data_IF_109466722766
#
_entry.id   IF_109466722766
#
_cell.length_a   1.000
_cell.length_b   1.000
_cell.length_c   1.000
_cell.angle_alpha   90.00
_cell.angle_beta   90.00
_cell.angle_gamma   90.00
#
_symmetry.space_group_name_H-M   'P 1'
#
loop_
_entity.id
_entity.type
_entity.pdbx_description
1 polymer ?
#
# COMPACT_ATOMS: atom_id res chain seq x y z
N UNK A 1 -14.19 7.61 8.65
CA UNK A 1 -15.74 6.68 8.40
C UNK A 1 -16.68 6.53 8.59
N UNK A 2 -17.28 6.92 7.95
CA UNK A 2 -19.20 7.26 8.67
C UNK A 2 -20.08 5.87 8.51
N UNK A 3 -19.44 4.30 8.13
CA UNK A 3 -20.44 3.09 8.15
C UNK A 3 -20.64 2.75 9.67
N UNK A 4 -21.91 2.59 9.77
CA UNK A 4 -21.53 1.95 11.72
C UNK A 4 -21.58 0.25 11.00
N UNK A 5 -20.61 -0.76 11.22
CA UNK A 5 -20.54 -1.74 11.27
C UNK A 5 -20.87 -3.11 12.69
N UNK A 6 -21.70 -4.18 12.04
CA UNK A 6 -21.95 -4.64 12.88
C UNK A 6 -20.94 -5.45 14.48
N UNK A 7 -20.75 -5.76 15.48
CA UNK A 7 -19.36 -6.23 16.29
C UNK A 7 -19.29 -7.13 16.08
N UNK A 8 -20.30 -8.13 15.55
CA UNK A 8 -19.95 -9.77 14.81
C UNK A 8 -19.03 -10.03 14.07
N UNK A 9 -18.93 -8.70 13.41
CA UNK A 9 -17.84 -8.86 12.27
C UNK A 9 -16.55 -8.53 12.34
N UNK A 10 -16.46 -7.95 13.41
CA UNK A 10 -14.98 -7.65 14.18
C UNK A 10 -14.46 -8.47 15.02
N UNK A 11 -15.25 -9.31 15.78
CA UNK A 11 -15.40 -10.69 16.21
C UNK A 11 -14.99 -11.57 15.92
N UNK A 12 -15.38 -12.06 14.32
CA UNK A 12 -15.07 -12.87 13.65
C UNK A 12 -13.89 -12.46 12.58
N UNK A 13 -13.76 -11.31 12.26
CA UNK A 13 -12.38 -10.84 11.52
C UNK A 13 -11.03 -11.45 12.83
N UNK A 14 -11.51 -10.88 13.81
CA UNK A 14 -10.60 -10.73 14.74
C UNK A 14 -9.85 -12.27 15.31
N UNK A 15 -10.87 -13.34 14.84
CA UNK A 15 -10.68 -15.08 15.20
C UNK A 15 -10.02 -15.41 13.74
N UNK A 16 -9.99 -15.00 12.74
CA UNK A 16 -9.69 -15.51 11.34
C UNK A 16 -8.74 -14.71 10.93
N UNK A 17 -7.94 -13.30 11.96
CA UNK A 17 -6.89 -12.63 11.46
C UNK A 17 -6.02 -13.52 12.35
N UNK A 18 -6.28 -13.92 13.54
CA UNK A 18 -5.30 -14.91 14.83
C UNK A 18 -4.99 -16.34 13.91
N UNK A 19 -6.27 -16.41 13.50
CA UNK A 19 -6.26 -18.13 12.81
C UNK A 19 -4.86 -18.31 11.65
N UNK A 20 -5.04 -17.26 10.88
CA UNK A 20 -4.56 -17.69 9.25
C UNK A 20 -2.89 -16.96 9.83
N UNK A 21 -2.37 -16.17 10.65
CA UNK A 21 -1.40 -16.39 11.19
C UNK A 21 -0.28 -16.92 11.94
N UNK A 22 0.75 -17.62 11.27
CA UNK A 22 1.56 -18.54 11.79
C UNK A 22 2.31 -18.03 13.42
N UNK A 23 2.27 -18.66 13.96
CA UNK A 23 2.71 -18.38 15.26
C UNK A 23 4.30 -18.75 15.48
N UNK A 24 5.47 -19.41 14.22
CA UNK A 24 6.23 -19.43 14.31
C UNK A 24 7.28 -18.62 13.32
N UNK A 25 6.90 -18.25 12.05
CA UNK A 25 6.79 -17.42 11.23
C UNK A 25 6.80 -16.29 11.04
N UNK A 26 5.13 -15.78 11.51
CA UNK A 26 4.94 -13.93 11.58
C UNK A 26 3.74 -14.06 10.45
N UNK A 27 4.35 -14.70 9.58
CA UNK A 27 3.27 -14.49 8.30
C UNK A 27 1.67 -15.14 8.42
N UNK A 28 1.29 -14.52 7.34
CA UNK A 28 -0.04 -15.25 7.09
C UNK A 28 -0.41 -16.35 6.18
N UNK A 29 -1.09 -17.70 6.27
CA UNK A 29 -1.75 -18.05 5.22
C UNK A 29 -2.44 -18.17 4.63
N UNK A 30 -2.53 -18.56 3.48
CA UNK A 30 -4.38 -18.43 2.51
C UNK A 30 -5.33 -19.02 3.27
N UNK A 31 -5.69 -20.11 3.42
CA UNK A 31 -6.50 -20.64 4.21
C UNK A 31 -6.33 -21.39 5.82
N UNK A 32 -5.26 -20.79 5.96
CA UNK A 32 -4.77 -21.08 7.32
C UNK A 32 -3.26 -20.90 7.97
N UNK A 33 -2.68 -21.41 9.08
CA UNK A 33 -1.26 -20.90 9.29
C UNK A 33 0.06 -21.63 8.77
N UNK A 34 -0.51 -22.95 8.06
CA UNK A 34 0.53 -23.72 7.75
C UNK A 34 0.32 -23.61 6.09
N UNK A 35 -0.71 -22.61 5.53
CA UNK A 35 -0.92 -22.70 3.72
C UNK A 35 0.15 -22.62 3.32
N UNK A 36 1.29 -23.16 2.66
CA UNK A 36 2.58 -22.83 1.48
C UNK A 36 1.92 -21.82 1.08
N UNK A 37 1.37 -21.43 0.33
CA UNK A 37 0.72 -20.60 -0.84
C UNK A 37 0.44 -18.83 -0.12
N UNK A 38 0.94 -18.04 -1.32
CA UNK A 38 0.71 -16.41 -0.89
C UNK A 38 0.71 -15.63 0.48
N UNK A 39 2.56 -16.39 1.03
CA UNK A 39 2.86 -15.75 2.04
C UNK A 39 3.06 -14.29 2.53
N UNK A 40 3.66 -13.77 1.27
CA UNK A 40 4.27 -12.07 1.41
C UNK A 40 2.52 -11.65 1.08
N UNK A 41 1.72 -11.55 0.00
CA UNK A 41 0.74 -11.21 0.04
C UNK A 41 -0.21 -11.26 1.38
N UNK A 42 -0.33 -12.32 1.56
CA UNK A 42 -0.90 -12.30 2.73
C UNK A 42 -0.44 -11.53 4.05
N UNK A 43 0.51 -11.59 4.12
CA UNK A 43 1.23 -10.98 5.39
C UNK A 43 0.69 -9.79 5.34
N UNK A 44 0.74 -8.94 3.72
CA UNK A 44 0.52 -7.74 3.30
C UNK A 44 -0.89 -7.54 4.11
N UNK A 45 -1.83 -8.45 3.32
CA UNK A 45 -3.45 -8.55 4.13
C UNK A 45 -3.33 -8.59 5.12
N UNK A 46 -2.62 -9.23 5.95
CA UNK A 46 -3.13 -9.17 7.47
C UNK A 46 -2.92 -8.21 8.06
N UNK A 47 -1.71 -7.61 8.07
CA UNK A 47 -1.09 -6.02 8.22
C UNK A 47 -2.62 -5.22 7.98
N UNK A 48 -3.19 -5.10 6.81
CA UNK A 48 -4.38 -4.28 6.57
C UNK A 48 -5.64 -4.77 7.95
N UNK A 49 -5.77 -5.89 8.07
CA UNK A 49 -6.71 -6.45 9.03
C UNK A 49 -6.55 -5.87 10.39
N UNK A 50 -4.81 -6.59 10.59
CA UNK A 50 -4.67 -5.86 12.57
C UNK A 50 -4.69 -4.55 12.51
N UNK A 51 -4.84 -3.97 11.22
CA UNK A 51 -4.71 -2.26 11.59
C UNK A 51 -6.35 -1.76 11.39
N UNK A 52 -6.90 -2.54 10.46
CA UNK A 52 -8.35 -2.71 10.94
C UNK A 52 -9.65 -2.35 12.29
N UNK A 53 -8.66 -3.82 12.86
CA UNK A 53 -8.98 -4.31 14.55
C UNK A 53 -8.36 -3.59 15.05
N UNK A 54 -7.50 -2.39 14.74
CA UNK A 54 -6.56 -1.45 16.05
C UNK A 54 -5.86 -2.14 16.47
N UNK A 55 -5.24 -3.27 16.50
CA UNK A 55 -3.81 -3.46 16.93
C UNK A 55 -2.44 -2.55 16.52
N UNK A 56 -2.02 -2.16 17.82
CA UNK A 56 -0.89 -1.46 17.83
C UNK A 56 0.57 -2.07 17.08
N UNK A 57 1.23 -0.91 16.92
CA UNK A 57 2.25 -1.73 16.09
C UNK A 57 3.47 -2.44 17.15
N UNK A 58 2.90 -1.92 18.39
CA UNK A 58 3.60 -2.77 19.44
C UNK A 58 2.93 -4.38 19.69
N UNK A 59 1.89 -4.93 19.65
CA UNK A 59 1.47 -6.25 19.48
C UNK A 59 1.96 -6.87 19.11
N UNK A 60 2.67 -8.07 19.74
CA UNK A 60 3.61 -9.12 19.29
C UNK A 60 3.29 -9.79 17.71
N UNK A 61 2.17 -9.60 17.71
CA UNK A 61 1.62 -10.42 16.25
C UNK A 61 1.80 -9.48 15.07
N UNK A 62 1.71 -7.75 15.34
CA UNK A 62 2.02 -7.30 14.63
C UNK A 62 3.30 -7.05 14.12
N UNK A 63 4.17 -7.01 14.66
CA UNK A 63 5.94 -6.92 14.79
C UNK A 63 6.55 -8.47 14.67
N UNK A 64 5.59 -9.82 14.47
CA UNK A 64 5.93 -10.81 14.07
C UNK A 64 5.80 -10.84 12.31
N UNK A 65 4.51 -9.83 11.64
CA UNK A 65 4.35 -10.32 10.68
C UNK A 65 5.82 -9.31 9.75
N UNK A 66 6.04 -8.18 10.66
CA UNK A 66 6.41 -7.29 10.14
C UNK A 66 7.86 -7.33 9.99
N UNK A 67 8.15 -8.32 10.74
CA UNK A 67 9.73 -8.63 10.86
C UNK A 67 9.66 -10.31 9.62
N UNK A 68 8.54 -11.04 9.69
CA UNK A 68 8.41 -11.48 8.54
C UNK A 68 8.99 -10.49 6.98
N UNK A 69 7.93 -9.93 6.76
CA UNK A 69 8.19 -9.35 5.77
C UNK A 69 9.47 -8.69 5.78
N UNK A 70 10.43 -8.31 6.69
CA UNK A 70 11.57 -7.58 6.78
C UNK A 70 12.90 -8.85 6.14
N UNK A 71 12.23 -9.93 6.67
CA UNK A 71 13.18 -11.06 6.83
C UNK A 71 13.28 -11.75 5.29
N UNK A 72 11.56 -11.53 4.45
CA UNK A 72 11.79 -12.14 2.63
C UNK A 72 11.88 -11.22 1.76
N UNK A 73 12.39 -9.46 2.28
CA UNK A 73 12.06 -8.32 1.42
C UNK A 73 12.38 -8.27 -0.12
N UNK A 74 13.70 -8.68 -0.38
CA UNK A 74 14.68 -8.65 -1.25
C UNK A 74 14.43 -9.67 -2.21
N UNK A 75 12.99 -10.42 -1.88
CA UNK A 75 13.27 -12.08 -2.97
C UNK A 75 12.25 -11.47 -3.87
N UNK A 76 12.94 -12.04 -5.44
CA UNK A 76 11.79 -11.94 -6.54
C UNK A 76 11.20 -12.88 -6.32
N UNK A 77 9.79 -12.50 -6.76
CA UNK A 77 8.42 -13.80 -7.44
C UNK A 77 9.50 -14.59 -8.11
N UNK A 78 9.03 -15.99 -8.32
CA UNK A 78 9.27 -16.76 -9.76
C UNK A 78 8.33 -17.99 -9.88
N UNK A 79 8.62 -19.22 -10.57
CA UNK A 79 7.66 -20.24 -10.38
C UNK A 79 7.48 -21.17 -9.43
N UNK A 80 7.99 -20.98 -8.72
CA UNK A 80 8.05 -21.68 -7.22
C UNK A 80 7.91 -21.16 -6.06
N UNK A 81 8.31 -19.42 -6.25
CA UNK A 81 7.88 -18.63 -5.07
C UNK A 81 6.94 -17.62 -5.52
N UNK A 82 6.28 -17.25 -4.89
CA UNK A 82 5.34 -15.94 -4.93
C UNK A 82 6.26 -14.91 -4.63
N UNK A 83 7.35 -14.94 -3.86
CA UNK A 83 7.89 -13.03 -2.97
C UNK A 83 7.62 -12.14 -3.09
N UNK A 84 8.04 -11.12 -3.03
CA UNK A 84 7.90 -10.16 -3.07
C UNK A 84 8.00 -9.15 -4.31
N UNK A 85 9.15 -8.52 -4.88
CA UNK A 85 9.23 -8.13 -5.93
C UNK A 85 9.49 -8.96 -7.12
N UNK A 86 8.44 -8.15 -8.19
CA UNK A 86 8.09 -8.50 -9.63
C UNK A 86 6.62 -9.61 -9.18
N UNK A 87 5.85 -9.48 -8.22
CA UNK A 87 4.79 -9.61 -7.91
C UNK A 87 4.11 -9.01 -7.74
N UNK A 88 3.28 -8.83 -9.04
CA UNK A 88 2.22 -7.12 -8.63
C UNK A 88 0.91 -7.70 -7.49
N UNK A 89 0.64 -8.55 -7.18
CA UNK A 89 -0.66 -8.06 -6.52
C UNK A 89 0.31 -8.59 -4.75
N UNK A 90 1.41 -8.99 -4.47
CA UNK A 90 2.23 -9.07 -3.46
C UNK A 90 2.65 -7.57 -3.00
N UNK A 91 3.54 -7.22 -4.11
CA UNK A 91 3.75 -5.66 -3.67
C UNK A 91 2.94 -5.15 -3.44
N UNK A 92 1.61 -4.85 -3.96
CA UNK A 92 0.64 -3.72 -3.53
C UNK A 92 -0.36 -4.81 -2.53
N UNK A 93 -0.48 -5.70 -1.90
CA UNK A 93 -0.65 -5.99 -0.49
C UNK A 93 0.11 -5.06 0.27
N UNK A 94 1.65 -5.91 0.53
CA UNK A 94 2.37 -5.17 1.30
C UNK A 94 2.20 -3.90 1.04
N UNK A 95 2.73 -3.13 0.13
CA UNK A 95 2.31 -1.61 -0.16
C UNK A 95 1.06 -1.02 0.78
N UNK A 96 -0.19 -1.49 0.77
CA UNK A 96 -1.41 -0.91 1.95
C UNK A 96 -1.00 -1.82 3.20
N UNK A 97 -0.45 -2.34 3.49
CA UNK A 97 -0.19 -2.69 5.14
C UNK A 97 0.92 -1.87 5.15
N UNK A 98 1.77 -1.65 4.68
CA UNK A 98 3.06 -1.22 5.14
C UNK A 98 2.40 0.69 5.10
N UNK A 99 1.89 0.80 4.53
CA UNK A 99 1.21 2.59 4.80
C UNK A 99 0.27 2.73 5.46
N UNK A 100 -0.41 1.80 5.48
CA UNK A 100 -1.20 1.82 7.08
C UNK A 100 -0.85 1.87 8.48
N UNK A 101 0.50 1.00 8.56
CA UNK A 101 1.29 0.93 9.64
C UNK A 101 2.84 1.73 9.84
N UNK A 102 3.12 1.95 8.87
CA UNK A 102 4.30 3.17 9.00
C UNK A 102 4.21 4.43 7.84
N UNK A 103 3.13 4.99 7.14
CA UNK A 103 3.46 5.61 6.24
C UNK A 103 4.97 5.47 5.30
N UNK A 104 4.60 5.82 3.84
CA UNK A 104 5.77 6.03 3.35
C UNK A 104 7.04 6.88 3.49
N UNK A 105 7.06 7.92 4.27
CA UNK A 105 7.88 8.33 4.78
C UNK A 105 9.23 7.98 6.35
N UNK A 106 8.67 6.40 6.62
CA UNK A 106 9.24 5.88 7.67
C UNK A 106 10.65 4.86 7.28
N UNK A 107 11.47 5.63 7.99
CA UNK A 107 12.74 4.99 8.32
C UNK A 107 12.94 3.83 8.23
N UNK A 108 14.16 3.57 8.33
CA UNK A 108 14.36 1.93 8.30
C UNK A 108 14.78 1.07 9.56
N UNK A 109 13.89 1.83 10.34
CA UNK A 109 13.81 1.44 12.46
C UNK A 109 13.12 -0.22 11.93
N UNK A 110 12.20 -0.08 11.10
CA UNK A 110 11.00 -1.71 10.93
C UNK A 110 11.20 -2.29 9.91
N UNK A 111 11.81 -1.36 8.83
CA UNK A 111 12.08 -2.15 7.49
C UNK A 111 13.47 -2.20 6.97
N UNK A 112 14.33 -3.05 7.65
CA UNK A 112 15.95 -2.38 7.21
C UNK A 112 16.94 -3.20 6.04
N UNK A 113 16.25 -4.47 5.83
CA UNK A 113 16.39 -5.42 4.86
C UNK A 113 16.49 -5.18 3.63
N UNK A 114 16.64 -3.54 2.87
CA UNK A 114 16.22 -2.93 1.34
C UNK A 114 16.92 -3.61 0.75
N UNK A 115 16.82 -3.60 -0.46
CA UNK A 115 17.94 -4.20 -1.62
C UNK A 115 18.70 -3.21 -1.70
N UNK A 116 20.44 -3.70 -2.28
CA UNK A 116 21.57 -2.90 -2.34
C UNK A 116 21.17 -1.77 -3.69
N UNK A 117 21.38 -0.74 -3.42
CA UNK A 117 21.17 0.56 -4.50
C UNK A 117 20.98 1.62 -3.72
N UNK A 118 21.35 2.69 -4.31
CA UNK A 118 20.59 4.29 -3.83
C UNK A 118 19.35 4.65 -3.84
N UNK A 119 18.01 3.97 -4.38
CA UNK A 119 16.80 4.37 -4.56
C UNK A 119 16.51 5.04 -5.31
N UNK A 120 17.44 5.04 -6.92
CA UNK A 120 17.57 6.19 -7.36
C UNK A 120 17.97 7.22 -7.96
N UNK A 121 19.33 7.16 -6.80
CA UNK A 121 20.57 8.15 -6.94
C UNK A 121 19.58 9.43 -6.24
N UNK A 122 18.65 9.21 -5.10
CA UNK A 122 17.83 10.65 -4.72
C UNK A 122 18.96 11.72 -4.39
N UNK A 123 18.73 12.93 -5.12
CA UNK A 123 19.73 13.82 -5.11
C UNK A 123 19.30 14.86 -3.81
N UNK A 124 18.03 14.85 -3.23
CA UNK A 124 17.64 15.40 -2.49
C UNK A 124 17.30 14.67 -1.32
N UNK A 125 17.64 13.51 -0.72
CA UNK A 125 17.87 13.26 0.50
C UNK A 125 19.61 12.43 0.42
N UNK A 126 20.27 13.38 0.83
CA UNK A 126 21.89 13.24 0.96
C UNK A 126 21.84 12.53 2.45
N UNK A 127 21.12 12.52 3.67
CA UNK A 127 20.94 11.88 5.02
C UNK A 127 21.03 10.99 5.81
N UNK A 128 19.44 10.89 4.69
CA UNK A 128 18.81 9.74 5.17
C UNK A 128 18.47 8.20 4.12
N UNK A 129 19.30 7.21 4.28
CA UNK A 129 19.47 5.98 3.57
C UNK A 129 17.69 5.88 2.88
N UNK A 130 18.25 4.92 2.10
CA UNK A 130 16.52 4.88 1.39
C UNK A 130 15.68 3.65 2.37
N UNK A 131 14.10 4.11 2.42
CA UNK A 131 13.17 3.69 2.80
C UNK A 131 12.33 2.49 2.37
N UNK A 132 11.47 2.18 2.81
CA UNK A 132 10.95 0.43 2.06
C UNK A 132 10.28 1.60 0.96
N UNK A 133 9.82 2.46 0.88
CA UNK A 133 9.05 2.91 -0.28
C UNK A 133 9.50 3.72 -1.54
N UNK A 134 10.62 4.20 -1.13
CA UNK A 134 11.93 4.22 -1.91
C UNK A 134 12.21 2.99 -2.87
N UNK A 135 12.39 2.22 -2.13
CA UNK A 135 12.59 0.93 -2.49
C UNK A 135 11.93 0.08 -3.75
N UNK A 136 10.36 0.38 -3.50
CA UNK A 136 9.39 -0.09 -4.47
C UNK A 136 9.48 0.73 -5.33
N UNK A 137 9.18 2.11 -5.21
CA UNK A 137 9.31 3.13 -6.29
C UNK A 137 10.97 2.60 -6.90
N UNK A 138 12.18 2.75 -6.81
CA UNK A 138 13.67 2.10 -7.56
C UNK A 138 13.08 1.67 -8.50
N UNK A 139 12.46 -0.16 -8.00
CA UNK A 139 12.27 -1.17 -8.74
C UNK A 139 11.12 -0.75 -9.67
N UNK A 140 10.60 -0.30 -9.76
CA UNK A 140 9.00 -0.03 -10.26
C UNK A 140 9.44 0.61 -11.51
N UNK A 141 10.11 1.65 -11.16
CA UNK A 141 10.67 2.73 -12.46
C UNK A 141 11.82 2.26 -12.86
N UNK A 142 12.80 1.12 -12.38
CA UNK A 142 13.76 0.80 -13.14
C UNK A 142 13.89 0.00 -14.24
N UNK A 143 12.39 -1.30 -13.90
CA UNK A 143 11.69 -1.81 -14.42
C UNK A 143 10.58 -1.78 -15.54
N UNK A 144 10.42 -0.76 -15.35
CA UNK A 144 9.15 0.07 -16.21
C UNK A 144 10.09 -0.47 -18.06
N UNK A 145 8.41 -0.86 -18.47
CA UNK A 145 8.77 -1.19 -20.45
C UNK A 145 8.81 0.05 -20.99
N UNK A 146 9.27 -0.20 -21.95
CA UNK A 146 9.54 1.61 -22.70
C UNK A 146 8.48 1.88 -23.74
N UNK A 147 7.17 1.15 -23.46
CA UNK A 147 5.52 1.84 -23.62
C UNK A 147 5.18 2.47 -22.52
N UNK A 148 5.94 2.45 -21.47
CA UNK A 148 4.55 2.79 -20.05
C UNK A 148 4.10 1.19 -18.99
N UNK A 149 4.37 -0.11 -19.82
CA UNK A 149 3.42 -0.93 -18.78
C UNK A 149 5.03 -1.74 -18.14
N UNK A 150 3.94 -2.37 -16.76
CA UNK A 150 4.82 -3.71 -16.49
C UNK A 150 4.40 -4.66 -16.50
N UNK A 151 5.31 -6.06 -16.75
CA UNK A 151 5.15 -7.41 -16.23
C UNK A 151 5.06 -7.87 -14.90
N UNK A 152 4.58 -8.83 -14.38
CA UNK A 152 4.96 -9.54 -13.25
C UNK A 152 5.57 -10.87 -14.02
N UNK A 153 5.69 -11.28 -13.04
CA UNK A 153 6.11 -13.40 -13.13
C UNK A 153 5.13 -13.82 -13.69
N UNK A 154 5.66 -15.00 -14.36
CA UNK A 154 4.09 -15.93 -14.76
C UNK A 154 2.93 -15.37 -15.52
N UNK A 155 2.31 -15.31 -15.20
CA UNK A 155 0.48 -15.00 -15.71
C UNK A 155 0.10 -13.55 -15.30
N UNK A 156 0.79 -12.69 -14.40
CA UNK A 156 0.82 -11.36 -14.62
C UNK A 156 1.38 -10.43 -15.58
N UNK A 157 0.10 -10.80 -16.52
CA UNK A 157 0.31 -9.70 -17.95
C UNK A 157 0.50 -8.42 -17.45
N UNK A 158 0.59 -7.27 -18.91
CA UNK A 158 0.94 -5.75 -18.43
C UNK A 158 -0.50 -5.24 -17.79
N UNK A 159 -1.91 -5.83 -18.66
CA UNK A 159 -2.88 -5.78 -18.23
C UNK A 159 -3.19 -5.89 -16.51
N UNK A 160 -2.55 -6.83 -15.85
CA UNK A 160 -3.16 -7.29 -14.87
C UNK A 160 -1.68 -5.93 -13.90
N UNK A 161 -0.93 -6.12 -14.27
CA UNK A 161 0.43 -5.57 -13.50
C UNK A 161 0.60 -4.30 -13.21
N UNK A 162 0.11 -3.43 -14.66
CA UNK A 162 0.29 -2.39 -14.52
C UNK A 162 -0.59 -1.34 -13.71
N UNK A 163 -1.94 -2.38 -13.54
CA UNK A 163 -3.08 -1.01 -12.48
C UNK A 163 -2.68 -0.81 -11.02
N UNK A 164 -1.60 -2.29 -10.72
CA UNK A 164 -1.30 -2.41 -9.42
C UNK A 164 0.07 -1.59 -9.20
N UNK A 165 0.93 -1.59 -9.91
CA UNK A 165 2.01 -0.89 -9.67
C UNK A 165 1.95 0.73 -9.67
N UNK A 166 1.02 1.11 -10.33
CA UNK A 166 1.22 2.36 -10.68
C UNK A 166 0.25 3.20 -9.42
N UNK A 167 -0.59 2.11 -9.22
CA UNK A 167 -1.28 3.04 -7.63
C UNK A 167 0.53 3.15 -6.52
N UNK A 168 1.15 1.99 -6.88
CA UNK A 168 2.18 2.17 -5.55
C UNK A 168 2.97 3.44 -5.86
N UNK A 169 3.86 3.58 -7.08
CA UNK A 169 3.95 4.88 -7.44
C UNK A 169 3.58 5.86 -7.37
N UNK A 170 2.27 6.15 -7.06
CA UNK A 170 1.46 7.38 -7.02
C UNK A 170 1.05 8.13 -5.68
N UNK A 171 2.36 7.09 -4.65
CA UNK A 171 2.03 6.66 -3.22
C UNK A 171 0.22 7.00 -2.62
N UNK A 172 -0.69 6.51 -3.26
CA UNK A 172 -1.91 5.89 -2.86
C UNK A 172 -2.09 6.11 -1.50
N UNK A 173 -2.80 7.02 -0.95
CA UNK A 173 -2.84 7.28 0.37
C UNK A 173 -4.25 6.22 1.02
N UNK A 174 -4.06 4.97 1.96
CA UNK A 174 -5.09 4.06 2.16
C UNK A 174 -5.95 4.87 3.38
N UNK A 175 -7.31 5.00 3.18
CA UNK A 175 -7.93 5.60 4.13
C UNK A 175 -7.97 4.99 5.81
N UNK A 176 -7.28 5.33 6.73
CA UNK A 176 -6.96 4.88 8.24
C UNK A 176 -8.00 4.98 8.86
N UNK A 177 -9.09 5.11 8.52
CA UNK A 177 -10.22 5.93 9.76
C UNK A 177 -10.41 7.13 10.22
N UNK A 178 -9.12 7.56 10.79
CA UNK A 178 -8.83 8.41 11.95
C UNK A 178 -8.86 9.58 10.82
N UNK A 179 -8.80 9.77 9.69
CA UNK A 179 -8.65 10.50 8.79
C UNK A 179 -10.23 11.33 9.00
N UNK A 180 -10.89 11.62 9.65
CA UNK A 180 -12.34 12.62 9.49
C UNK A 180 -12.44 13.84 9.28
N UNK A 181 -10.97 14.35 8.93
CA UNK A 181 -10.86 15.57 8.13
C UNK A 181 -10.03 15.83 6.81
N UNK A 182 -9.73 15.24 6.25
CA UNK A 182 -8.88 15.40 5.15
C UNK A 182 -9.17 14.57 3.77
N UNK A 183 -10.48 14.49 3.90
CA UNK A 183 -10.95 14.22 2.64
C UNK A 183 -10.79 15.93 1.59
N UNK A 184 -9.93 15.83 0.78
CA UNK A 184 -9.61 16.76 0.15
C UNK A 184 -11.04 17.27 -0.99
N UNK A 185 -11.77 18.20 -0.46
CA UNK A 185 -12.94 18.37 -1.20
C UNK A 185 -12.24 18.88 -2.53
N UNK A 186 -12.78 17.96 -3.69
CA UNK A 186 -11.91 18.20 -4.56
C UNK A 186 -11.89 19.56 -5.38
N UNK A 187 -10.55 20.22 -5.62
CA UNK A 187 -10.64 21.17 -6.39
C UNK A 187 -11.66 22.10 -6.93
N UNK A 188 -12.05 20.98 -7.83
CA UNK A 188 -13.10 20.60 -8.86
C UNK A 188 -14.61 21.52 -8.02
N UNK A 189 -15.06 21.37 -6.46
CA UNK A 189 -16.14 22.36 -6.00
C UNK A 189 -15.84 23.72 -5.99
N UNK A 190 -14.29 24.12 -5.67
CA UNK A 190 -14.41 25.64 -6.10
C UNK A 190 -14.00 25.66 -7.16
N UNK A 191 -13.42 25.26 -8.57
CA UNK A 191 -13.69 25.51 -9.31
C UNK A 191 -14.93 25.76 -10.14
N UNK A 192 -16.16 24.89 -9.11
CA UNK A 192 -17.58 24.95 -9.71
C UNK A 192 -17.85 26.55 -9.09
N UNK A 193 -17.77 26.83 -8.36
CA UNK A 193 -18.24 27.79 -7.58
C UNK A 193 -16.97 28.93 -8.04
N UNK A 194 -16.44 29.11 -8.71
CA UNK A 194 -15.45 30.25 -9.40
C UNK A 194 -16.39 30.19 -10.53
N UNK A 195 -16.45 29.16 -11.45
CA UNK A 195 -17.43 28.98 -12.63
C UNK A 195 -18.36 29.40 -12.88
N UNK A 196 -19.46 29.53 -11.81
CA UNK A 196 -20.88 29.55 -11.18
C UNK A 196 -21.04 31.60 -11.15
N UNK A 197 -20.34 32.19 -10.25
CA UNK A 197 -19.74 33.28 -9.78
C UNK A 197 -19.53 34.17 -11.33
N UNK A 198 -18.59 33.62 -12.11
CA UNK A 198 -18.04 34.05 -13.58
C UNK A 198 -19.36 34.35 -13.87
N UNK A 199 -19.94 32.78 -13.95
CA UNK A 199 -21.10 33.16 -15.02
C UNK A 199 -22.12 33.83 -14.91
N UNK A 200 -22.54 34.12 -13.76
CA UNK A 200 -23.79 35.41 -12.61
C UNK A 200 -23.25 36.72 -12.96
N UNK A 201 -22.03 37.06 -13.39
CA UNK A 201 -21.10 38.31 -13.65
C UNK A 201 -21.26 38.57 -15.21
N UNK A 202 -21.53 37.45 -16.08
CA UNK A 202 -21.17 37.86 -17.81
C UNK A 202 -23.07 37.77 -17.90
N UNK A 203 -24.04 37.26 -17.27
CA UNK A 203 -25.20 37.36 -17.31
C UNK A 203 -25.69 38.39 -17.03
N UNK A 204 -25.33 39.51 -15.86
CA UNK A 204 -25.77 41.16 -15.32
C UNK A 204 -25.03 41.66 -16.72
N UNK A 205 -24.38 41.37 -17.14
CA UNK A 205 -23.69 42.34 -18.05
C UNK A 205 -24.25 42.54 -20.03
N UNK A 206 -25.61 41.62 -19.73
CA UNK A 206 -26.06 41.26 -20.98
C UNK A 206 -27.32 42.13 -21.11
N UNK A 207 -27.88 42.30 -19.99
CA UNK A 207 -29.27 42.85 -20.11
C UNK A 207 -29.26 44.73 -19.75
N UNK A 208 -27.81 45.06 -20.45
CA UNK A 208 -27.78 46.37 -20.25
C UNK A 208 -27.23 47.31 -21.29
N UNK A 209 -27.94 46.19 -22.86
CA UNK A 209 -27.94 47.37 -23.97
C UNK A 209 -29.31 47.25 -24.02
#
# INVERSE_FOLDING_TARGET
MGVSMPAFVNTELAKWTDYIQNDTTGAAGYSGPNAPEGEMNETGALLVMQDYLGWPSSDDRVEAALAYINTHWQENANSTWDGNFGHPYAMWALYKGLELRLGTDAGTSVLSNLRPGNCGNDVDNPDHGCNWFEDYAEYLVSTQSANGSWGGYSYWDAGLATPWYINILAATKIPDGDDDNDVPEPATLSLLAAGLLGALRIRRRRQVV
#
